data_IF_306043906712
#
_entry.id   IF_306043906712
#
_cell.length_a   1.000
_cell.length_b   1.000
_cell.length_c   1.000
_cell.angle_alpha   90.00
_cell.angle_beta   90.00
_cell.angle_gamma   90.00
#
_symmetry.space_group_name_H-M   'P 1'
#
loop_
_entity.id
_entity.type
_entity.pdbx_description
1 polymer ?
#
# COMPACT_ATOMS: atom_id res chain seq x y z
N UNK A 1 -15.24 -10.81 64.74
CA UNK A 1 -16.32 -11.78 64.76
C UNK A 1 -15.91 -12.28 63.33
N UNK A 2 -16.41 -13.50 63.59
CA UNK A 2 -16.07 -14.72 62.14
C UNK A 2 -17.56 -14.38 61.16
N UNK A 3 -18.09 -13.62 61.08
CA UNK A 3 -19.31 -12.91 60.59
C UNK A 3 -19.04 -11.73 59.45
N UNK A 4 -17.39 -11.43 59.89
CA UNK A 4 -16.77 -10.29 58.95
C UNK A 4 -16.04 -10.78 58.08
N UNK A 5 -15.09 -12.19 57.87
CA UNK A 5 -14.54 -12.97 57.09
C UNK A 5 -15.03 -12.54 55.89
N UNK A 6 -16.33 -13.22 55.26
CA UNK A 6 -17.08 -13.23 53.91
C UNK A 6 -16.68 -11.82 53.05
N UNK A 7 -17.23 -10.60 53.68
CA UNK A 7 -17.26 -9.01 53.28
C UNK A 7 -15.85 -8.92 53.04
N UNK A 8 -14.52 -9.09 54.23
CA UNK A 8 -13.56 -8.89 53.72
C UNK A 8 -12.82 -9.71 52.72
N UNK A 9 -12.69 -11.12 52.52
CA UNK A 9 -12.98 -11.80 51.18
C UNK A 9 -13.37 -11.41 50.16
N UNK A 10 -14.77 -10.90 49.65
CA UNK A 10 -15.15 -10.24 48.55
C UNK A 10 -14.42 -9.19 48.49
N UNK A 11 -14.30 -7.97 48.84
CA UNK A 11 -13.66 -6.83 49.30
C UNK A 11 -12.08 -6.98 48.48
N UNK A 12 -11.37 -7.81 49.24
CA UNK A 12 -9.62 -8.50 48.95
C UNK A 12 -10.19 -8.58 47.58
N UNK A 13 -10.97 -9.58 46.94
CA UNK A 13 -10.92 -10.09 45.46
C UNK A 13 -11.89 -8.96 44.47
N UNK A 14 -11.98 -8.20 44.98
CA UNK A 14 -12.44 -6.62 44.33
C UNK A 14 -11.61 -5.90 44.02
N UNK A 15 -10.45 -5.70 45.32
CA UNK A 15 -8.72 -4.69 44.67
C UNK A 15 -7.91 -6.13 43.88
N UNK A 16 -8.20 -7.14 44.38
CA UNK A 16 -7.30 -8.06 43.20
C UNK A 16 -7.38 -7.78 41.73
N UNK A 17 -9.35 -7.87 41.74
CA UNK A 17 -9.53 -7.34 39.97
C UNK A 17 -9.39 -6.45 39.32
N UNK A 18 -9.29 -5.14 40.48
CA UNK A 18 -9.31 -3.57 40.22
C UNK A 18 -7.52 -3.19 39.40
N UNK A 19 -6.74 -3.93 40.41
CA UNK A 19 -4.97 -4.08 40.52
C UNK A 19 -5.04 -4.47 39.03
N UNK A 20 -5.65 -6.07 38.60
CA UNK A 20 -5.43 -6.54 37.24
C UNK A 20 -5.91 -5.42 36.60
N UNK A 21 -6.95 -5.04 36.14
CA UNK A 21 -7.11 -3.89 35.21
C UNK A 21 -5.91 -2.88 35.25
N UNK A 22 -5.99 -2.39 36.54
CA UNK A 22 -4.84 -1.36 36.16
C UNK A 22 -3.82 -1.51 35.48
N UNK A 23 -3.44 -3.17 35.38
CA UNK A 23 -2.14 -3.30 34.81
C UNK A 23 -2.41 -3.57 33.24
N UNK A 24 -3.63 -3.93 32.96
CA UNK A 24 -3.77 -3.99 31.74
C UNK A 24 -3.99 -2.79 30.81
N UNK A 25 -4.76 -1.54 31.35
CA UNK A 25 -4.84 -0.31 30.76
C UNK A 25 -2.70 -0.09 31.03
N UNK A 26 -1.81 -0.26 31.61
CA UNK A 26 -1.22 0.14 31.84
C UNK A 26 -0.39 -0.17 30.43
N UNK A 27 -0.58 -1.88 30.06
CA UNK A 27 0.26 -2.18 29.28
C UNK A 27 -0.11 -1.52 27.78
N UNK A 28 -1.44 -1.49 27.67
CA UNK A 28 -2.27 -1.26 26.87
C UNK A 28 -1.90 0.41 26.33
N UNK A 29 -1.98 0.99 27.29
CA UNK A 29 -2.74 2.69 27.02
C UNK A 29 -1.25 3.69 27.68
N UNK A 30 -0.39 2.85 28.57
CA UNK A 30 0.93 3.47 29.08
C UNK A 30 1.54 2.52 28.46
N UNK A 31 1.92 1.78 28.33
CA UNK A 31 2.99 1.33 27.46
C UNK A 31 3.74 1.53 26.47
N UNK A 32 4.90 1.09 25.90
CA UNK A 32 5.64 1.61 24.88
C UNK A 32 5.23 0.91 23.28
N UNK A 33 4.01 0.44 23.49
CA UNK A 33 3.37 -0.50 22.00
C UNK A 33 3.40 0.71 20.59
N UNK A 34 2.90 1.57 20.93
CA UNK A 34 2.20 2.54 20.46
C UNK A 34 4.05 3.16 19.26
N UNK A 35 4.49 3.86 20.51
CA UNK A 35 5.64 4.37 20.23
C UNK A 35 6.89 3.59 19.33
N UNK A 36 6.89 2.16 19.83
CA UNK A 36 7.61 1.38 18.75
C UNK A 36 7.31 1.15 17.38
N UNK A 37 5.94 0.87 17.70
CA UNK A 37 4.84 0.44 16.31
C UNK A 37 5.72 2.02 15.10
N UNK A 38 5.78 3.07 16.01
CA UNK A 38 6.02 4.35 15.11
C UNK A 38 6.98 4.48 14.88
N UNK A 39 7.80 3.57 15.40
CA UNK A 39 9.22 3.82 15.28
C UNK A 39 10.32 2.70 13.99
N UNK A 40 9.31 1.68 14.04
CA UNK A 40 9.02 0.58 13.15
C UNK A 40 8.69 1.36 12.09
N UNK A 41 7.75 1.91 12.11
CA UNK A 41 6.95 2.40 10.59
C UNK A 41 8.29 3.30 9.74
N UNK A 42 9.09 3.94 10.51
CA UNK A 42 9.56 5.19 10.65
C UNK A 42 10.84 4.73 9.81
N UNK A 43 11.60 3.33 10.61
CA UNK A 43 12.16 2.70 10.11
C UNK A 43 12.17 1.88 8.59
N UNK A 44 10.77 1.48 8.47
CA UNK A 44 10.60 0.98 6.94
C UNK A 44 10.68 2.21 6.22
N UNK A 45 10.15 3.35 6.39
CA UNK A 45 9.76 4.25 5.21
C UNK A 45 11.77 4.97 5.11
N UNK A 46 12.27 5.04 5.78
CA UNK A 46 13.36 5.64 5.98
C UNK A 46 14.47 4.46 5.01
N UNK A 47 14.20 2.85 5.30
CA UNK A 47 14.83 2.09 4.41
C UNK A 47 14.07 2.01 2.43
N UNK A 48 12.80 2.52 2.42
CA UNK A 48 12.13 2.52 1.09
C UNK A 48 12.82 3.70 0.98
N UNK A 49 13.29 5.09 1.16
CA UNK A 49 13.93 5.87 0.92
C UNK A 49 15.19 5.81 0.51
N UNK A 50 16.12 5.16 1.38
CA UNK A 50 17.13 4.71 0.93
C UNK A 50 17.30 3.75 -0.27
N UNK A 51 16.66 3.32 -0.90
CA UNK A 51 16.36 1.75 -1.83
C UNK A 51 15.73 2.68 -2.61
N UNK A 52 15.42 4.12 -3.31
CA UNK A 52 14.62 4.79 -4.11
C UNK A 52 15.69 4.61 -5.10
N UNK A 53 17.26 4.87 -5.08
CA UNK A 53 18.11 4.54 -6.10
C UNK A 53 18.32 3.14 -6.86
N UNK A 54 18.04 2.11 -5.78
CA UNK A 54 17.64 0.66 -6.54
C UNK A 54 16.98 0.60 -7.44
N UNK A 55 15.72 1.01 -6.80
CA UNK A 55 14.51 0.65 -7.35
C UNK A 55 14.31 1.50 -8.80
N UNK A 56 14.83 2.56 -9.00
CA UNK A 56 15.35 3.41 -10.55
C UNK A 56 16.15 2.46 -11.22
N UNK A 57 17.21 2.39 -10.73
CA UNK A 57 18.10 0.88 -11.33
C UNK A 57 17.60 -0.06 -11.96
N UNK A 58 16.51 -0.98 -11.28
CA UNK A 58 15.79 -1.96 -11.20
C UNK A 58 14.97 -1.59 -12.56
N UNK A 59 14.18 -0.88 -12.30
CA UNK A 59 13.31 0.09 -13.34
C UNK A 59 13.95 0.47 -14.56
N UNK A 60 14.81 0.66 -14.75
CA UNK A 60 16.29 1.03 -16.27
C UNK A 60 16.46 -0.52 -15.94
N UNK A 61 16.93 -1.17 -16.21
CA UNK A 61 17.30 -2.46 -16.32
C UNK A 61 15.92 -3.23 -17.36
N UNK A 62 14.90 -3.04 -16.21
CA UNK A 62 13.46 -3.37 -17.14
C UNK A 62 13.45 -3.08 -18.05
N UNK A 63 13.16 -1.59 -18.83
CA UNK A 63 13.01 -0.80 -19.27
C UNK A 63 14.14 -1.34 -20.26
N UNK A 64 15.22 -1.34 -20.44
CA UNK A 64 16.71 -1.74 -21.31
C UNK A 64 15.90 -3.75 -22.06
N UNK A 65 15.19 -4.28 -20.76
CA UNK A 65 15.48 -5.73 -21.40
C UNK A 65 13.81 -5.68 -22.38
N UNK A 66 13.07 -4.79 -22.04
CA UNK A 66 11.40 -4.83 -22.57
C UNK A 66 11.77 -3.92 -23.80
N UNK A 67 12.81 -2.98 -24.38
CA UNK A 67 13.59 -2.80 -25.45
C UNK A 67 12.86 -3.16 -26.85
N UNK A 68 12.48 -4.77 -27.16
CA UNK A 68 12.56 -5.16 -28.51
C UNK A 68 10.52 -4.95 -28.28
N UNK A 69 9.38 -5.36 -27.19
CA UNK A 69 8.34 -4.58 -26.61
C UNK A 69 8.15 -3.37 -27.22
N UNK A 70 8.70 -2.58 -26.44
CA UNK A 70 8.14 -1.38 -26.90
C UNK A 70 8.52 -0.70 -27.96
N UNK A 71 9.03 -0.93 -28.76
CA UNK A 71 9.48 -0.38 -30.47
C UNK A 71 8.50 -0.92 -30.95
N UNK A 72 7.85 -2.31 -31.34
CA UNK A 72 6.86 -3.00 -31.77
C UNK A 72 5.48 -2.19 -31.26
N UNK A 73 5.54 -1.63 -29.85
CA UNK A 73 3.91 -1.05 -29.97
C UNK A 73 4.00 0.06 -30.34
N UNK A 74 5.11 1.05 -30.11
CA UNK A 74 5.04 2.14 -30.78
C UNK A 74 5.56 1.83 -32.52
N UNK A 75 6.08 0.96 -32.83
CA UNK A 75 5.82 0.79 -33.91
C UNK A 75 4.54 0.08 -34.88
N UNK A 76 3.53 -0.18 -33.89
CA UNK A 76 1.70 -0.87 -33.95
C UNK A 76 1.11 0.74 -33.81
N UNK A 77 1.66 1.30 -33.07
CA UNK A 77 0.75 2.67 -32.68
C UNK A 77 0.77 3.67 -33.86
N UNK A 78 1.90 3.49 -34.66
CA UNK A 78 1.86 3.87 -36.35
C UNK A 78 0.77 3.79 -37.03
N UNK A 79 0.12 2.73 -36.79
CA UNK A 79 -0.83 2.24 -37.62
C UNK A 79 -2.37 2.68 -37.70
N UNK A 80 -2.90 3.76 -37.82
CA UNK A 80 -3.92 3.97 -37.89
C UNK A 80 -5.25 3.15 -38.42
N UNK A 81 -6.29 2.62 -37.70
CA UNK A 81 -7.27 1.82 -38.44
C UNK A 81 -7.78 2.59 -39.41
N UNK A 82 -8.33 3.86 -39.03
CA UNK A 82 -8.85 4.55 -39.74
C UNK A 82 -8.03 4.46 -41.50
N UNK A 83 -7.11 4.39 -41.63
CA UNK A 83 -6.30 4.39 -42.89
C UNK A 83 -6.11 2.97 -43.13
N UNK A 84 -6.61 2.29 -42.41
CA UNK A 84 -6.57 0.62 -43.13
C UNK A 84 -7.39 0.26 -43.94
N UNK A 85 -6.87 -0.56 -44.92
CA UNK A 85 -7.77 -1.28 -45.89
C UNK A 85 -8.15 -2.64 -44.99
N UNK A 86 -9.11 -2.97 -44.62
CA UNK A 86 -9.19 -4.62 -44.23
C UNK A 86 -10.79 -4.89 -44.48
N UNK A 87 -10.90 -6.07 -45.36
CA UNK A 87 -11.81 -6.79 -45.85
C UNK A 87 -13.22 -6.74 -44.93
N UNK A 88 -14.16 -6.46 -45.38
CA UNK A 88 -15.27 -6.34 -44.19
C UNK A 88 -15.49 -5.45 -43.00
N UNK A 89 -14.31 -4.86 -42.95
CA UNK A 89 -14.09 -3.51 -41.46
C UNK A 89 -14.46 -2.14 -42.55
N UNK A 90 -15.83 -1.66 -42.46
CA UNK A 90 -15.95 -0.35 -43.46
C UNK A 90 -15.80 0.45 -42.67
N UNK A 91 -16.01 1.95 -42.74
CA UNK A 91 -16.34 3.39 -42.08
C UNK A 91 -17.46 2.85 -40.95
N UNK A 92 -18.40 2.46 -41.01
CA UNK A 92 -19.40 2.22 -39.37
C UNK A 92 -18.45 1.61 -38.21
N UNK A 93 -17.97 0.46 -39.29
CA UNK A 93 -17.58 -0.36 -37.75
C UNK A 93 -16.14 0.07 -37.54
N UNK A 94 -15.02 1.15 -38.21
CA UNK A 94 -14.16 1.52 -37.58
C UNK A 94 -14.60 2.84 -36.50
N UNK A 95 -16.00 3.49 -37.12
CA UNK A 95 -16.34 4.41 -36.15
C UNK A 95 -16.64 3.77 -34.71
N UNK A 96 -17.43 2.34 -34.90
CA UNK A 96 -17.34 1.83 -34.08
C UNK A 96 -16.53 1.49 -32.41
N UNK A 97 -15.53 0.71 -33.51
CA UNK A 97 -13.91 0.32 -32.65
C UNK A 97 -13.23 1.49 -32.02
N UNK A 98 -13.27 2.67 -32.92
CA UNK A 98 -12.84 4.18 -32.31
C UNK A 98 -13.59 4.33 -30.75
N UNK A 99 -14.65 4.74 -30.85
CA UNK A 99 -15.78 4.68 -29.69
C UNK A 99 -15.53 3.67 -28.32
N UNK A 100 -14.75 2.53 -28.70
CA UNK A 100 -14.35 1.86 -27.78
C UNK A 100 -12.81 1.83 -27.72
N UNK A 101 -12.26 2.94 -27.75
CA UNK A 101 -11.00 3.25 -27.43
C UNK A 101 -9.71 2.28 -28.29
N UNK A 102 -10.64 1.66 -29.46
CA UNK A 102 -9.22 0.80 -30.72
C UNK A 102 -9.34 2.20 -31.86
N UNK A 103 -7.94 2.55 -31.80
CA UNK A 103 -7.24 3.60 -32.33
C UNK A 103 -6.75 3.13 -33.52
N UNK A 104 -5.81 2.31 -33.39
CA UNK A 104 -4.25 1.74 -33.82
C UNK A 104 -3.52 0.24 -34.08
N UNK A 105 -3.34 -0.10 -34.28
CA UNK A 105 -2.75 -1.48 -34.50
C UNK A 105 -2.70 -2.42 -33.29
N UNK A 106 -1.70 -1.38 -32.13
CA UNK A 106 -1.51 -1.14 -30.87
C UNK A 106 -2.68 -2.57 -30.20
N UNK A 107 -3.83 -1.13 -30.42
CA UNK A 107 -4.94 -1.71 -29.36
C UNK A 107 -5.77 -2.73 -29.53
N UNK A 108 -5.65 -3.61 -30.97
CA UNK A 108 -6.25 -4.63 -31.49
C UNK A 108 -6.02 -5.66 -30.53
N UNK A 109 -6.89 -6.20 -29.55
CA UNK A 109 -6.58 -7.24 -28.28
C UNK A 109 -7.47 -7.82 -29.02
N UNK A 110 -7.83 -9.75 -29.17
CA UNK A 110 -8.61 -10.54 -29.12
C UNK A 110 -10.24 -10.35 -28.23
N UNK A 111 -9.63 -10.39 -26.71
CA UNK A 111 -10.99 -10.17 -25.99
C UNK A 111 -11.29 -8.91 -25.52
N UNK A 112 -10.68 -7.82 -25.99
CA UNK A 112 -11.54 -6.48 -25.87
C UNK A 112 -12.55 -6.13 -27.01
N UNK A 113 -12.15 -6.69 -28.54
CA UNK A 113 -12.69 -6.25 -29.55
C UNK A 113 -14.29 -7.76 -29.32
N UNK A 114 -13.77 -9.54 -28.99
CA UNK A 114 -15.05 -9.50 -28.67
C UNK A 114 -16.37 -9.42 -27.91
N UNK A 115 -15.90 -8.51 -26.79
CA UNK A 115 -17.10 -7.62 -26.04
C UNK A 115 -17.76 -6.87 -27.05
N UNK A 116 -17.20 -6.14 -27.99
CA UNK A 116 -18.14 -5.39 -28.64
C UNK A 116 -19.47 -6.29 -30.01
N UNK A 117 -20.33 -5.34 -29.45
CA UNK A 117 -21.79 -5.75 -30.38
C UNK A 117 -21.46 -5.84 -31.58
N UNK A 118 -21.85 -6.66 -32.44
CA UNK A 118 -21.32 -6.69 -33.61
C UNK A 118 -19.98 -6.92 -34.30
N UNK A 119 -19.05 -7.48 -33.35
CA UNK A 119 -17.81 -8.08 -33.81
C UNK A 119 -17.48 -9.51 -33.11
N UNK A 120 -17.83 -10.45 -33.78
CA UNK A 120 -18.06 -11.94 -33.58
C UNK A 120 -16.42 -12.61 -33.78
N UNK A 121 -16.38 -13.52 -34.26
CA UNK A 121 -15.17 -14.26 -34.05
C UNK A 121 -14.60 -13.86 -35.67
N UNK A 122 -15.03 -14.11 -37.19
CA UNK A 122 -14.79 -13.42 -37.74
C UNK A 122 -14.33 -11.89 -38.47
N UNK A 123 -15.11 -11.05 -37.58
CA UNK A 123 -13.94 -9.78 -37.69
C UNK A 123 -13.01 -9.74 -36.98
N UNK A 124 -13.24 -9.84 -35.68
CA UNK A 124 -11.99 -10.17 -34.69
C UNK A 124 -10.91 -10.95 -34.88
N UNK A 125 -11.21 -12.02 -36.19
CA UNK A 125 -10.06 -13.08 -36.65
C UNK A 125 -9.51 -12.20 -38.28
N UNK A 126 -10.58 -11.41 -38.51
CA UNK A 126 -10.02 -10.60 -39.77
C UNK A 126 -8.79 -8.90 -39.43
N UNK A 127 -8.98 -8.59 -37.88
CA UNK A 127 -8.33 -7.59 -37.13
C UNK A 127 -7.36 -8.08 -36.79
N UNK A 128 -7.05 -9.07 -36.07
CA UNK A 128 -6.22 -9.85 -35.79
C UNK A 128 -4.94 -10.07 -36.84
N UNK A 129 -5.51 -10.64 -38.06
CA UNK A 129 -4.50 -10.72 -39.14
C UNK A 129 -3.78 -9.38 -39.71
N UNK A 130 -5.05 -8.73 -39.43
CA UNK A 130 -4.33 -6.87 -40.22
C UNK A 130 -3.07 -7.10 -39.36
N UNK A 131 -3.41 -7.25 -37.90
CA UNK A 131 -2.02 -6.35 -36.96
C UNK A 131 -1.23 -7.42 -37.07
N UNK A 132 -1.20 -8.96 -36.98
CA UNK A 132 -0.28 -9.62 -37.33
C UNK A 132 0.36 -9.27 -38.73
N UNK A 133 0.16 -9.13 -40.02
CA UNK A 133 0.37 -8.43 -41.38
C UNK A 133 1.45 -7.61 -40.89
N UNK A 134 0.89 -6.44 -40.04
CA UNK A 134 2.07 -5.25 -39.73
C UNK A 134 2.68 -5.79 -38.63
N UNK A 135 2.84 -6.56 -37.60
CA UNK A 135 4.07 -7.24 -36.81
C UNK A 135 5.11 -7.80 -37.64
N UNK A 136 4.58 -8.37 -38.99
CA UNK A 136 5.85 -9.07 -39.67
C UNK A 136 6.52 -8.40 -40.37
N UNK A 137 6.37 -6.85 -40.47
CA UNK A 137 7.09 -5.81 -41.41
C UNK A 137 8.22 -5.53 -40.18
N UNK A 138 7.53 -5.20 -38.66
CA UNK A 138 8.52 -4.63 -38.08
C UNK A 138 10.32 -5.35 -37.46
N UNK A 139 10.73 -4.35 -37.46
CA UNK A 139 12.79 -5.23 -37.49
C UNK A 139 12.93 -4.61 -36.23
N UNK A 140 13.19 -4.91 -35.03
CA UNK A 140 14.09 -4.47 -34.05
C UNK A 140 15.32 -3.95 -34.16
N UNK A 141 15.34 -2.87 -33.45
CA UNK A 141 16.39 -2.24 -33.71
C UNK A 141 17.32 -1.81 -32.76
N UNK A 142 18.61 -2.90 -32.21
CA UNK A 142 19.16 -2.46 -30.69
C UNK A 142 19.74 -1.69 -30.76
N UNK A 143 20.39 -0.42 -31.60
CA UNK A 143 21.33 0.60 -31.44
C UNK A 143 20.14 1.69 -31.04
N UNK A 144 18.80 1.55 -31.64
CA UNK A 144 17.79 3.11 -31.28
C UNK A 144 17.68 3.00 -29.63
N UNK A 145 17.77 4.16 -30.13
CA UNK A 145 17.76 4.67 -28.04
C UNK A 145 16.37 4.78 -27.32
N UNK A 146 16.44 4.51 -26.12
CA UNK A 146 15.05 4.54 -25.46
C UNK A 146 14.38 5.48 -25.49
N UNK A 147 13.08 5.70 -25.32
CA UNK A 147 12.42 6.65 -25.74
C UNK A 147 12.36 7.52 -24.62
N UNK A 148 12.58 8.51 -24.36
CA UNK A 148 13.07 9.81 -22.99
C UNK A 148 11.44 9.67 -22.11
N UNK A 149 10.24 9.61 -23.15
CA UNK A 149 9.29 9.83 -22.50
C UNK A 149 9.01 8.78 -21.46
N UNK A 150 9.43 7.33 -21.67
CA UNK A 150 9.62 6.09 -20.52
C UNK A 150 10.61 6.52 -19.48
N UNK A 151 11.62 7.14 -19.62
CA UNK A 151 12.80 7.20 -19.03
C UNK A 151 12.37 8.32 -18.23
N UNK A 152 11.46 9.28 -18.10
CA UNK A 152 10.55 10.51 -17.47
C UNK A 152 9.56 9.93 -16.83
N UNK A 153 8.78 9.13 -17.47
CA UNK A 153 8.38 8.60 -16.50
C UNK A 153 8.73 7.74 -15.77
N UNK A 154 9.56 6.47 -15.44
CA UNK A 154 10.07 6.17 -14.16
C UNK A 154 10.78 7.56 -13.49
N UNK A 155 11.31 8.57 -13.69
CA UNK A 155 11.95 9.39 -12.70
C UNK A 155 10.74 10.57 -12.08
N UNK A 156 9.54 10.79 -12.67
CA UNK A 156 8.39 11.55 -12.23
C UNK A 156 7.78 10.39 -10.82
N UNK A 157 7.70 8.69 -11.07
CA UNK A 157 7.31 7.97 -10.37
C UNK A 157 8.18 7.70 -9.50
N UNK A 158 9.51 7.61 -9.25
CA UNK A 158 10.86 7.88 -8.48
C UNK A 158 10.62 9.40 -7.46
N UNK A 159 10.18 10.51 -8.36
CA UNK A 159 10.31 11.90 -7.38
C UNK A 159 9.18 11.69 -6.59
N UNK A 160 7.78 11.46 -7.17
CA UNK A 160 6.89 11.43 -6.50
C UNK A 160 6.47 10.17 -5.35
N UNK A 161 7.56 9.26 -5.32
CA UNK A 161 7.72 8.73 -4.40
C UNK A 161 8.53 8.88 -3.26
N UNK A 162 9.74 9.74 -3.80
CA UNK A 162 10.59 9.88 -2.96
C UNK A 162 10.05 11.66 -2.11
N UNK A 163 9.10 12.54 -3.07
CA UNK A 163 8.31 13.05 -1.95
C UNK A 163 7.38 12.49 -1.23
N UNK A 164 6.49 11.81 -1.49
CA UNK A 164 5.76 10.94 0.14
C UNK A 164 6.78 10.61 1.06
N UNK A 165 7.46 9.66 0.70
CA UNK A 165 8.66 9.57 1.74
C UNK A 165 9.12 10.03 2.84
N UNK A 166 9.64 11.41 1.80
CA UNK A 166 10.23 12.40 2.60
C UNK A 166 9.64 13.36 3.76
N UNK A 167 8.11 13.55 3.58
CA UNK A 167 7.33 14.35 4.03
C UNK A 167 6.56 13.00 5.28
N UNK A 168 7.01 11.91 5.19
CA UNK A 168 6.40 10.63 6.17
C UNK A 168 8.03 11.50 6.86
N UNK A 169 8.84 10.92 6.62
CA UNK A 169 10.41 11.46 7.58
C UNK A 169 10.47 12.82 8.35
N UNK A 170 9.78 13.98 7.88
CA UNK A 170 9.97 15.49 8.16
C UNK A 170 8.56 15.15 9.39
N UNK A 171 7.57 14.49 9.28
CA UNK A 171 6.46 14.39 10.33
C UNK A 171 6.73 13.44 11.62
N UNK A 172 7.35 11.90 10.84
CA UNK A 172 7.77 11.29 11.65
C UNK A 172 8.57 11.73 13.53
N UNK A 173 9.29 12.50 13.61
CA UNK A 173 9.53 13.56 14.91
C UNK A 173 8.86 13.82 15.59
N UNK A 174 8.11 14.66 14.55
CA UNK A 174 6.79 15.25 15.66
C UNK A 174 5.69 14.52 16.54
N UNK A 175 5.16 13.85 15.36
CA UNK A 175 4.49 12.40 15.97
C UNK A 175 4.76 11.28 16.78
N UNK A 176 6.35 10.80 17.05
CA UNK A 176 6.92 10.31 18.22
C UNK A 176 6.93 11.47 19.39
N UNK A 177 6.97 12.44 19.34
CA UNK A 177 7.01 13.64 20.44
C UNK A 177 5.59 13.64 21.06
N UNK A 178 4.17 13.42 19.90
CA UNK A 178 3.03 13.57 20.68
C UNK A 178 2.67 12.24 21.34
N UNK A 179 3.68 11.09 20.57
CA UNK A 179 2.89 9.90 21.21
C UNK A 179 3.88 9.24 22.66
N UNK A 180 5.01 9.93 22.83
CA UNK A 180 5.28 10.16 23.99
C UNK A 180 5.01 10.97 24.84
N UNK A 181 4.66 12.49 24.72
CA UNK A 181 3.72 13.15 25.40
C UNK A 181 2.53 12.08 26.17
N UNK A 182 1.75 11.94 25.45
CA UNK A 182 0.55 11.17 25.70
C UNK A 182 0.45 10.21 26.74
N UNK A 183 1.67 9.37 26.39
CA UNK A 183 2.08 7.57 26.65
C UNK A 183 2.42 8.48 28.66
N UNK A 184 3.41 9.43 28.31
CA UNK A 184 3.76 10.33 29.84
C UNK A 184 2.50 10.79 30.77
N UNK A 185 1.86 11.14 30.26
CA UNK A 185 0.58 12.11 30.73
C UNK A 185 -0.06 10.82 31.33
N UNK A 186 -0.12 9.66 30.50
CA UNK A 186 -1.50 8.42 30.78
C UNK A 186 -0.75 7.80 32.44
N UNK A 187 0.69 6.85 31.98
CA UNK A 187 1.61 6.52 33.11
C UNK A 187 1.04 7.93 33.99
N UNK A 188 1.73 8.89 34.41
CA UNK A 188 1.55 9.96 35.79
C UNK A 188 -0.12 9.69 36.23
N UNK A 189 -1.46 9.61 35.44
CA UNK A 189 -2.72 9.48 35.90
C UNK A 189 -2.50 7.97 36.08
N UNK A 190 -2.15 7.21 35.60
CA UNK A 190 -2.26 5.55 36.12
C UNK A 190 -1.95 5.43 37.35
N UNK A 191 -0.32 5.90 37.43
CA UNK A 191 0.48 5.63 38.43
C UNK A 191 -0.56 6.24 39.85
N UNK A 192 -1.07 7.00 39.88
CA UNK A 192 -1.35 7.71 40.89
C UNK A 192 -3.00 6.97 41.42
N UNK A 193 -3.31 6.26 40.40
CA UNK A 193 -4.69 4.98 40.63
C UNK A 193 -4.13 4.10 41.13
N UNK A 194 -2.66 3.41 40.60
CA UNK A 194 -2.42 2.44 41.02
C UNK A 194 -1.68 2.02 42.62
N UNK A 195 -1.05 3.16 42.89
CA UNK A 195 -0.32 3.44 44.00
C UNK A 195 -1.54 3.88 45.55
N UNK A 196 -2.59 4.29 45.27
CA UNK A 196 -4.29 4.01 46.01
C UNK A 196 -4.43 2.77 45.86
N UNK A 197 -4.68 1.92 45.08
CA UNK A 197 -5.10 0.43 45.08
C UNK A 197 -4.03 -0.54 45.72
N UNK A 198 -2.85 -0.08 45.73
CA UNK A 198 -1.74 -0.98 46.20
C UNK A 198 -1.86 -0.48 47.97
N UNK A 199 -2.31 0.58 48.30
CA UNK A 199 -2.08 1.08 49.56
C UNK A 199 -3.78 0.32 50.18
N UNK A 200 -4.76 0.48 49.94
CA UNK A 200 -5.86 -0.47 49.95
C UNK A 200 -5.63 -1.91 49.79
N UNK A 201 -4.99 -2.46 48.86
CA UNK A 201 -4.66 -3.95 48.61
C UNK A 201 -4.08 -4.23 49.97
N UNK A 202 -2.79 -3.75 50.38
CA UNK A 202 -1.90 -4.20 51.60
C UNK A 202 -2.46 -3.53 53.23
N UNK A 203 -3.50 -2.35 53.24
CA UNK A 203 -4.44 -2.57 54.43
C UNK A 203 -5.30 -4.09 54.67
N UNK A 204 -5.86 -4.02 53.31
CA UNK A 204 -6.92 -5.30 53.80
C UNK A 204 -6.19 -6.81 54.10
N UNK A 205 -5.13 -6.84 53.38
CA UNK A 205 -4.27 -8.51 53.50
C UNK A 205 -3.68 -7.88 54.91
N UNK A 206 -3.16 -7.15 55.70
CA UNK A 206 -2.76 -6.58 56.78
C UNK A 206 -3.72 -6.68 57.86
N UNK A 207 -5.75 -6.78 57.18
CA UNK A 207 -6.69 -6.82 58.26
C UNK A 207 -6.81 -8.32 58.43
N UNK A 208 -6.76 -8.85 57.45
CA UNK A 208 -6.87 -10.51 56.68
C UNK A 208 -6.16 -11.42 57.99
N UNK A 209 -4.83 -10.98 57.49
CA UNK A 209 -3.40 -11.42 58.61
C UNK A 209 -3.90 -11.28 60.30
N UNK A 210 -4.22 -10.32 60.72
CA UNK A 210 -4.67 -10.07 62.21
C UNK A 210 -5.76 -10.93 62.58
N UNK A 211 -6.37 -11.62 61.53
CA UNK A 211 -7.69 -12.17 62.41
C UNK A 211 -7.92 -13.50 62.12
N UNK A 212 -6.81 -14.25 61.36
CA UNK A 212 -6.15 -15.35 61.49
C UNK A 212 -5.06 -15.43 62.91
#
# INVERSE_FOLDING_TARGET
SLASLPFINLFFSLIQKRLRNLEEKWKLEAGEIEFCKKMDELSKVKQDYQNLHSQREKKMRQLNQDRHKHQLEKFLDGFDLDRASIEGIGPGRKATLQSYGIQTALDIEKQAIMKIQGFGPVYTGKLLRWKQSIEKKFTFNPNQPIDPLLILKIDNEIKLEKFKLEKLLLSGPNELKIINYKVMNKRQFLLAEYEQCLEEYAQVEANINALL
#
